data_IF_898601668463
#
_entry.id   IF_898601668463
#
_cell.length_a   1.000
_cell.length_b   1.000
_cell.length_c   1.000
_cell.angle_alpha   90.00
_cell.angle_beta   90.00
_cell.angle_gamma   90.00
#
_symmetry.space_group_name_H-M   'P 1'
#
loop_
_entity.id
_entity.type
_entity.pdbx_description
1 polymer ?
#
# COMPACT_ATOMS: atom_id res chain seq x y z
N UNK A 1 11.40 -22.72 -6.17
CA UNK A 1 11.54 -21.74 -5.87
C UNK A 1 11.20 -21.65 -4.33
N UNK A 2 11.75 -20.85 -3.27
CA UNK A 2 11.67 -20.98 -1.76
C UNK A 2 11.30 -19.47 -1.16
N UNK A 3 10.35 -19.35 -0.58
CA UNK A 3 9.87 -18.66 0.15
C UNK A 3 10.75 -17.38 0.54
N UNK A 4 12.16 -17.46 0.26
CA UNK A 4 13.22 -16.72 0.65
C UNK A 4 13.60 -15.78 -0.59
N UNK A 5 13.95 -16.86 -1.45
CA UNK A 5 14.23 -16.42 -2.88
C UNK A 5 12.80 -15.40 -3.39
N UNK A 6 11.58 -15.39 -3.39
CA UNK A 6 10.60 -14.93 -3.94
C UNK A 6 10.70 -13.33 -2.83
N UNK A 7 10.76 -13.15 -1.27
CA UNK A 7 10.99 -12.28 -0.91
C UNK A 7 12.20 -11.39 -1.03
N UNK A 8 13.11 -11.97 -1.67
CA UNK A 8 14.82 -11.31 -1.95
C UNK A 8 14.33 -10.52 -3.38
N UNK A 9 13.74 -11.04 -4.18
CA UNK A 9 13.29 -10.91 -5.66
C UNK A 9 11.91 -9.35 -5.84
N UNK A 10 11.27 -9.64 -4.75
CA UNK A 10 10.35 -8.72 -4.53
C UNK A 10 10.80 -7.23 -4.10
N UNK A 11 11.13 -7.66 -2.67
CA UNK A 11 11.72 -6.66 -2.19
C UNK A 11 12.75 -5.55 -3.04
N UNK A 12 13.99 -6.63 -3.82
CA UNK A 12 14.28 -5.46 -4.84
C UNK A 12 13.81 -4.76 -5.60
N UNK A 13 12.22 -5.02 -6.59
CA UNK A 13 11.84 -4.61 -6.99
C UNK A 13 11.03 -3.46 -6.87
N UNK A 14 10.49 -2.94 -5.65
CA UNK A 14 9.77 -2.69 -5.09
C UNK A 14 10.74 -1.78 -4.17
N UNK A 15 11.92 -1.34 -3.76
CA UNK A 15 13.04 -0.62 -3.63
C UNK A 15 13.62 0.33 -4.60
N UNK A 16 13.70 -0.13 -6.12
CA UNK A 16 14.08 0.59 -7.22
C UNK A 16 12.71 1.13 -7.75
N UNK A 17 11.20 1.34 -7.34
CA UNK A 17 10.36 2.56 -7.64
C UNK A 17 11.01 3.46 -6.81
N UNK A 18 10.66 4.62 -7.83
CA UNK A 18 10.86 6.26 -7.45
C UNK A 18 9.64 6.55 -6.37
N UNK A 19 10.19 7.70 -5.38
CA UNK A 19 9.04 8.33 -4.40
C UNK A 19 7.81 8.71 -5.31
N UNK A 20 7.93 8.92 -6.56
CA UNK A 20 6.47 9.42 -7.53
C UNK A 20 6.26 8.42 -7.96
N UNK A 21 6.49 7.52 -8.10
CA UNK A 21 5.58 5.99 -8.89
C UNK A 21 5.11 5.67 -7.03
N UNK A 22 5.92 5.73 -6.01
CA UNK A 22 5.27 5.02 -5.21
C UNK A 22 3.91 5.79 -4.44
N UNK A 23 4.31 7.20 -4.65
CA UNK A 23 2.87 8.43 -4.23
C UNK A 23 1.82 7.99 -5.54
N UNK A 24 1.78 7.92 -6.51
CA UNK A 24 1.18 7.90 -7.72
C UNK A 24 0.13 6.84 -7.37
N UNK A 25 0.92 5.55 -7.23
CA UNK A 25 0.53 3.75 -7.32
C UNK A 25 -0.62 4.46 -5.96
N UNK A 26 0.26 4.43 -4.54
CA UNK A 26 -0.42 4.92 -3.87
C UNK A 26 -2.03 5.44 -3.18
N UNK A 27 -1.97 6.49 -3.90
CA UNK A 27 -3.65 6.80 -4.70
C UNK A 27 -4.36 6.17 -5.64
N UNK A 28 -3.62 5.50 -6.54
CA UNK A 28 -4.54 4.67 -7.14
C UNK A 28 -5.32 3.52 -6.06
N UNK A 29 -3.83 2.77 -5.46
CA UNK A 29 -4.56 1.77 -4.44
C UNK A 29 -5.83 2.15 -3.26
N UNK A 30 -5.97 3.61 -3.24
CA UNK A 30 -6.75 4.05 -1.97
C UNK A 30 -7.94 4.38 -2.44
N UNK A 31 -8.02 4.91 -4.02
CA UNK A 31 -9.17 5.03 -5.13
C UNK A 31 -10.12 4.43 -5.24
N UNK A 32 -9.44 2.79 -5.47
CA UNK A 32 -9.50 1.70 -5.60
C UNK A 32 -10.43 0.76 -4.15
N UNK A 33 -9.80 0.60 -3.06
CA UNK A 33 -10.26 0.48 -1.77
C UNK A 33 -11.25 1.28 -1.59
N UNK A 34 -11.41 2.21 -1.53
CA UNK A 34 -12.87 3.44 -1.03
C UNK A 34 -13.44 3.53 -2.16
N UNK A 35 -13.39 2.53 -2.96
CA UNK A 35 -14.64 2.38 -3.83
C UNK A 35 -15.32 1.18 -3.65
N UNK A 36 -15.16 0.04 -2.58
CA UNK A 36 -15.31 -0.76 -2.11
C UNK A 36 -16.20 -1.17 -1.30
N UNK A 37 -17.33 -1.66 -1.38
CA UNK A 37 -18.66 -2.06 -0.42
C UNK A 37 -18.15 -2.57 1.34
N UNK A 38 -17.13 -3.13 0.90
CA UNK A 38 -16.17 -3.28 2.71
C UNK A 38 -15.95 -2.81 3.15
N UNK A 39 -14.89 -1.71 2.02
CA UNK A 39 -14.46 -0.41 3.10
C UNK A 39 -15.43 0.63 3.16
N UNK A 40 -16.57 0.77 2.55
CA UNK A 40 -17.56 1.92 3.05
C UNK A 40 -18.59 1.54 4.07
N UNK A 41 -18.51 0.24 4.21
CA UNK A 41 -19.86 -0.58 5.34
C UNK A 41 -18.96 -0.89 6.25
N UNK A 42 -17.42 -0.48 6.96
CA UNK A 42 -16.90 -1.02 7.96
C UNK A 42 -16.29 0.12 8.85
N UNK A 43 -16.68 -0.30 10.28
CA UNK A 43 -16.96 0.89 11.22
C UNK A 43 -15.22 1.20 11.22
N UNK A 44 -14.55 0.02 11.69
CA UNK A 44 -13.22 -0.12 11.90
C UNK A 44 -12.31 -0.93 10.91
N UNK A 45 -11.28 0.12 10.71
CA UNK A 45 -10.63 0.28 10.02
C UNK A 45 -9.35 -0.17 10.39
N UNK A 46 -8.04 -1.29 10.41
CA UNK A 46 -6.86 -1.31 10.83
C UNK A 46 -6.03 -0.58 9.79
N UNK A 47 -5.00 0.08 9.43
CA UNK A 47 -3.50 0.23 8.89
C UNK A 47 -2.50 0.29 8.99
N UNK A 48 -1.42 -0.35 8.70
CA UNK A 48 -0.43 -0.30 8.54
C UNK A 48 0.06 0.84 8.95
N UNK A 49 1.10 1.31 9.68
CA UNK A 49 2.24 2.04 9.56
C UNK A 49 2.97 1.86 7.75
N UNK A 50 3.08 2.96 6.71
CA UNK A 50 4.04 2.38 6.01
C UNK A 50 4.91 2.57 5.94
N UNK A 51 6.46 1.73 5.75
CA UNK A 51 8.01 1.71 5.63
C UNK A 51 8.29 1.86 4.01
N UNK A 52 9.28 2.52 4.24
CA UNK A 52 10.35 2.49 2.92
C UNK A 52 9.39 2.64 1.44
N UNK A 53 9.13 1.28 0.39
CA UNK A 53 8.68 1.28 -0.76
C UNK A 53 7.40 0.83 -0.46
N UNK A 54 6.87 0.55 0.60
CA UNK A 54 4.79 0.34 0.92
C UNK A 54 4.00 1.03 -0.12
N UNK A 55 2.86 0.69 0.02
CA UNK A 55 1.54 1.40 -0.61
C UNK A 55 1.76 2.77 0.63
N UNK A 56 1.99 3.87 0.62
CA UNK A 56 1.49 5.15 1.63
C UNK A 56 0.35 5.14 2.15
N UNK A 57 0.25 5.13 3.21
CA UNK A 57 -1.25 4.55 4.01
C UNK A 57 -1.73 5.62 4.94
N UNK A 58 -0.66 6.68 5.35
CA UNK A 58 -0.35 7.76 5.94
C UNK A 58 -1.55 9.02 5.83
N UNK A 59 -1.85 9.52 4.97
CA UNK A 59 -3.35 10.08 4.26
C UNK A 59 -4.50 9.30 4.38
N UNK A 60 -4.61 7.67 4.14
CA UNK A 60 -6.06 7.15 4.53
C UNK A 60 -6.42 7.25 6.23
N UNK A 61 -4.93 7.08 6.85
CA UNK A 61 -5.38 7.09 8.17
C UNK A 61 -5.58 8.39 8.84
N UNK A 62 -5.84 9.17 8.00
CA UNK A 62 -5.88 10.98 8.40
C UNK A 62 -7.02 11.36 8.22
N UNK A 63 -8.12 10.12 6.70
CA UNK A 63 -9.19 10.68 6.38
C UNK A 63 -9.96 9.52 6.82
N UNK A 64 -9.56 8.69 7.21
CA UNK A 64 -10.60 7.66 8.29
C UNK A 64 -11.13 7.95 9.68
#
# INVERSE_FOLDING_TARGET
MNKEEIRRKILKKRLSLSSEDIRDKSRQVFLNLAGTVEYRNSQNIMFYVATRSEVQTEEMIKMS
#
